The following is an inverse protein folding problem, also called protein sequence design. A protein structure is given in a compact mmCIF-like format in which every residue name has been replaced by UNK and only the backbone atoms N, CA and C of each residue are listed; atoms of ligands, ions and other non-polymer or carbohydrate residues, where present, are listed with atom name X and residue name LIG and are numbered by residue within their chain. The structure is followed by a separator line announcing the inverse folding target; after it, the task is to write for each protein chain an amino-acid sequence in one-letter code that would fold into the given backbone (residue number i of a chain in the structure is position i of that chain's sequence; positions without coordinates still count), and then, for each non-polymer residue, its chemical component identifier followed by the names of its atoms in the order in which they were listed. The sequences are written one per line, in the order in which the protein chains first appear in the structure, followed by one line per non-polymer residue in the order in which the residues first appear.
data_IF_380691251336
#
_entry.id   IF_380691251336
#
_cell.length_a   1.000
_cell.length_b   1.000
_cell.length_c   1.000
_cell.angle_alpha   90.00
_cell.angle_beta   90.00
_cell.angle_gamma   90.00
#
_symmetry.space_group_name_H-M   'P 1'
#
loop_
_entity.id
_entity.type
_entity.pdbx_description
1 polymer ?
#
# COMPACT_ATOMS: atom_id res chain seq x y z
N UNK A 1 -24.85 -21.75 -13.83
CA UNK A 1 -26.22 -21.57 -13.35
C UNK A 1 -26.68 -23.33 -13.25
N UNK A 2 -26.30 -24.15 -13.30
CA UNK A 2 -26.85 -25.30 -13.14
C UNK A 2 -27.03 -25.82 -11.73
N UNK A 3 -26.87 -25.53 -10.86
CA UNK A 3 -26.25 -25.83 -9.63
C UNK A 3 -27.37 -25.97 -8.34
N UNK A 4 -28.16 -24.66 -8.73
CA UNK A 4 -29.46 -24.45 -8.24
C UNK A 4 -30.99 -24.99 -8.32
N UNK A 5 -30.96 -25.42 -9.83
CA UNK A 5 -31.44 -26.20 -10.98
C UNK A 5 -31.45 -28.17 -10.14
N UNK A 6 -30.18 -28.17 -9.87
CA UNK A 6 -30.13 -29.66 -8.89
C UNK A 6 -30.38 -30.23 -8.07
N UNK A 7 -30.32 -28.65 -7.07
CA UNK A 7 -30.72 -29.09 -5.82
C UNK A 7 -32.27 -28.94 -5.65
N UNK A 8 -33.27 -28.67 -6.69
CA UNK A 8 -34.87 -28.51 -6.22
C UNK A 8 -34.97 -30.09 -6.14
N UNK A 9 -34.10 -30.92 -6.16
CA UNK A 9 -34.67 -32.47 -6.31
C UNK A 9 -34.20 -32.99 -4.77
N UNK A 10 -33.55 -32.02 -4.21
CA UNK A 10 -32.72 -32.63 -2.34
C UNK A 10 -34.02 -32.27 -1.60
N UNK A 11 -34.16 -33.40 -0.45
CA UNK A 11 -35.12 -32.62 0.58
C UNK A 11 -34.47 -31.97 1.62
N UNK A 12 -33.06 -32.17 1.70
CA UNK A 12 -32.16 -30.64 2.47
C UNK A 12 -31.86 -29.80 1.86
N UNK A 13 -31.93 -29.60 0.81
CA UNK A 13 -31.66 -28.23 -0.02
C UNK A 13 -32.31 -27.88 -0.74
N UNK A 14 -33.46 -26.91 -1.01
CA UNK A 14 -34.21 -26.30 -1.79
C UNK A 14 -33.37 -25.32 -3.27
N UNK A 15 -34.54 -24.78 -4.25
CA UNK A 15 -33.69 -24.05 -5.34
C UNK A 15 -33.30 -22.75 -4.39
N UNK A 16 -34.20 -22.40 -3.87
CA UNK A 16 -34.30 -21.10 -3.33
C UNK A 16 -33.08 -20.90 -2.31
N UNK A 17 -32.78 -21.83 -1.22
CA UNK A 17 -31.55 -22.10 -0.20
C UNK A 17 -30.06 -21.75 -1.44
N UNK A 18 -30.32 -22.67 -2.24
CA UNK A 18 -28.86 -22.85 -3.12
C UNK A 18 -28.72 -21.15 -3.70
N UNK A 19 -29.57 -20.73 -4.32
CA UNK A 19 -29.57 -19.52 -4.70
C UNK A 19 -28.81 -18.47 -3.92
N UNK A 20 -29.54 -18.24 -2.54
CA UNK A 20 -29.65 -17.64 -1.66
C UNK A 20 -27.83 -18.07 -1.05
N UNK A 21 -27.81 -19.55 -0.86
CA UNK A 21 -25.96 -20.01 -0.69
C UNK A 21 -25.07 -19.10 -0.97
N UNK A 22 -25.34 -19.23 -2.81
CA UNK A 22 -24.56 -18.82 -4.01
C UNK A 22 -24.59 -17.33 -3.69
N UNK A 23 -25.69 -16.54 -3.92
CA UNK A 23 -25.64 -14.82 -3.51
C UNK A 23 -24.79 -14.20 -2.24
N UNK A 24 -24.90 -15.28 -1.15
CA UNK A 24 -24.35 -14.26 -0.02
C UNK A 24 -22.70 -15.28 0.01
N UNK A 25 -22.29 -16.43 -0.47
CA UNK A 25 -21.01 -17.06 -0.89
C UNK A 25 -20.30 -15.99 -1.99
N UNK A 26 -21.02 -15.39 -3.33
CA UNK A 26 -20.98 -14.39 -3.87
C UNK A 26 -20.20 -13.06 -3.41
N UNK A 27 -21.05 -12.49 -2.45
CA UNK A 27 -20.94 -11.51 -1.29
C UNK A 27 -19.87 -11.81 -0.67
N UNK A 28 -19.47 -12.61 0.11
CA UNK A 28 -18.51 -12.54 1.32
C UNK A 28 -16.79 -13.13 -0.33
N UNK A 29 -16.98 -13.50 -0.97
CA UNK A 29 -15.67 -13.37 -1.88
C UNK A 29 -15.66 -12.44 -2.81
N UNK A 30 -16.54 -11.39 -2.93
CA UNK A 30 -16.04 -10.34 -3.22
C UNK A 30 -15.43 -9.18 -2.11
N UNK A 31 -16.21 -9.32 -1.00
CA UNK A 31 -16.06 -8.67 0.00
C UNK A 31 -14.17 -9.11 0.92
N UNK A 32 -14.07 -10.54 0.70
CA UNK A 32 -12.75 -10.62 0.71
C UNK A 32 -11.76 -10.15 0.10
N UNK A 33 -12.06 -10.36 -1.19
CA UNK A 33 -11.27 -10.28 -2.87
C UNK A 33 -10.97 -8.96 -2.76
N UNK A 34 -11.77 -8.15 -2.19
CA UNK A 34 -11.30 -6.27 -2.66
C UNK A 34 -10.56 -6.57 -0.91
N UNK A 35 -10.58 -7.10 -0.06
CA UNK A 35 -10.09 -6.67 1.02
C UNK A 35 -8.63 -7.05 1.01
N UNK A 36 -8.63 -8.32 0.23
CA UNK A 36 -6.86 -8.39 -0.06
C UNK A 36 -6.29 -7.89 -0.96
N UNK A 37 -6.79 -7.18 -2.52
CA UNK A 37 -6.69 -6.49 -3.31
C UNK A 37 -6.42 -5.19 -2.57
N UNK A 38 -7.18 -4.42 -1.98
CA UNK A 38 -7.17 -3.50 -1.21
C UNK A 38 -5.91 -3.19 -0.64
N UNK A 39 -5.94 -3.97 0.01
CA UNK A 39 -4.13 -3.97 1.06
C UNK A 39 -2.98 -4.14 0.02
N UNK A 40 -3.23 -4.36 -1.04
CA UNK A 40 -2.01 -4.45 -1.90
C UNK A 40 -1.58 -3.60 -2.61
N UNK A 41 -2.85 -2.45 -2.67
CA UNK A 41 -2.00 -1.22 -3.96
C UNK A 41 -2.57 0.00 -3.48
N UNK A 42 -3.31 0.04 -2.26
CA UNK A 42 -4.32 1.07 -1.90
C UNK A 42 -3.70 1.86 -0.67
N UNK A 43 -2.98 1.29 -0.09
CA UNK A 43 -2.12 1.61 1.17
C UNK A 43 -1.46 2.82 1.55
N UNK A 44 -1.20 3.61 2.02
CA UNK A 44 -0.57 4.61 2.30
C UNK A 44 0.73 3.83 2.61
N UNK A 45 1.95 4.84 0.97
CA UNK A 45 3.30 4.02 0.51
C UNK A 45 2.90 3.30 -0.39
N UNK A 46 2.00 2.67 -0.90
CA UNK A 46 1.89 2.31 -2.58
C UNK A 46 1.82 3.61 -3.13
N UNK A 47 2.43 3.80 -4.13
CA UNK A 47 2.85 5.06 -4.95
C UNK A 47 2.05 4.69 -6.10
N UNK A 48 1.79 6.43 -6.87
CA UNK A 48 0.78 6.04 -7.91
C UNK A 48 1.22 6.35 -9.02
N UNK A 49 2.01 5.74 -10.07
CA UNK A 49 2.29 5.60 -11.13
C UNK A 49 1.32 6.64 -12.54
N UNK A 50 1.75 7.68 -12.79
CA UNK A 50 0.93 8.33 -13.93
C UNK A 50 1.79 7.62 -15.29
N UNK A 51 0.89 7.78 -16.49
CA UNK A 51 1.58 7.18 -17.65
C UNK A 51 2.45 7.57 -18.23
N UNK A 52 3.11 8.80 -18.00
CA UNK A 52 4.24 9.15 -18.57
C UNK A 52 5.30 8.32 -17.82
N UNK A 53 5.39 8.26 -16.68
CA UNK A 53 6.82 7.84 -15.56
C UNK A 53 7.10 5.86 -16.35
N UNK A 54 6.05 5.72 -17.10
CA UNK A 54 6.28 4.23 -18.07
C UNK A 54 7.02 4.59 -19.57
N UNK A 55 7.05 6.24 -19.59
CA UNK A 55 7.74 6.30 -21.58
C UNK A 55 9.51 6.16 -21.05
N UNK A 56 10.02 4.97 -21.92
CA UNK A 56 11.43 4.99 -21.99
C UNK A 56 11.58 4.51 -20.64
N UNK A 57 11.09 3.37 -19.83
CA UNK A 57 11.42 2.61 -18.82
C UNK A 57 12.19 1.75 -18.84
N UNK A 58 13.52 1.80 -18.33
CA UNK A 58 14.30 0.59 -17.89
C UNK A 58 13.83 -0.23 -17.30
N UNK A 59 14.86 -1.82 -17.07
CA UNK A 59 14.11 -2.70 -16.61
C UNK A 59 13.97 -2.46 -14.86
N UNK A 60 15.41 -1.87 -14.54
CA UNK A 60 15.54 -1.17 -12.99
C UNK A 60 14.50 -0.49 -12.93
N UNK A 61 13.60 0.55 -13.28
CA UNK A 61 12.46 1.72 -13.19
C UNK A 61 11.47 0.10 -13.40
N UNK A 62 11.31 -0.14 -14.02
CA UNK A 62 9.92 -1.51 -13.61
C UNK A 62 9.94 -2.04 -12.55
N UNK A 63 10.69 -2.59 -11.73
CA UNK A 63 11.26 -3.19 -10.90
C UNK A 63 11.08 -2.42 -9.48
N UNK A 64 11.74 -1.38 -9.93
CA UNK A 64 10.90 0.11 -8.68
C UNK A 64 9.40 0.06 -8.61
N UNK A 65 9.31 0.48 -9.81
CA UNK A 65 7.63 0.58 -10.35
C UNK A 65 6.36 -0.60 -9.16
N UNK A 66 7.20 -1.60 -9.88
CA UNK A 66 6.71 -2.66 -9.29
C UNK A 66 6.55 -2.66 -7.76
N UNK A 67 7.45 -2.68 -7.35
CA UNK A 67 7.52 -3.18 -5.59
C UNK A 67 7.21 -1.21 -4.86
N UNK A 68 6.99 -0.39 -5.54
CA UNK A 68 6.78 0.86 -4.80
C UNK A 68 5.38 1.31 -4.93
N UNK A 69 5.01 0.54 -6.15
CA UNK A 69 3.40 0.67 -6.12
C UNK A 69 2.72 -0.36 -5.52
N UNK A 70 3.04 -1.22 -5.07
CA UNK A 70 2.28 -2.43 -3.92
C UNK A 70 2.56 -2.26 -2.67
N UNK A 71 1.89 -3.03 -1.93
CA UNK A 71 2.42 -3.05 -0.30
C UNK A 71 1.81 -4.42 -0.21
N UNK A 72 2.30 -5.09 1.04
CA UNK A 72 2.16 -6.48 1.73
C UNK A 72 1.58 -6.41 3.11
N UNK A 73 0.72 -7.20 3.43
CA UNK A 73 0.31 -7.04 4.92
C UNK A 73 0.54 -7.97 5.93
N UNK A 74 0.88 -7.98 6.95
CA UNK A 74 1.06 -9.35 8.06
C UNK A 74 0.35 -10.21 7.43
N UNK A 75 0.56 -11.58 7.71
CA UNK A 75 0.04 -12.39 7.65
C UNK A 75 0.40 -13.69 8.62
N UNK A 76 -0.37 -14.44 9.56
CA UNK A 76 0.00 -15.66 10.10
C UNK A 76 0.04 -16.88 8.96
N UNK A 77 0.05 -17.58 9.04
CA UNK A 77 0.15 -19.01 7.96
C UNK A 77 -1.43 -19.30 8.14
N UNK A 78 -2.76 -19.03 8.72
CA UNK A 78 -3.95 -19.45 8.37
C UNK A 78 -4.67 -17.92 7.69
N UNK A 79 -4.02 -16.36 7.54
CA UNK A 79 -4.64 -15.63 6.92
C UNK A 79 -3.72 -15.74 5.55
N UNK A 80 -2.37 -16.10 5.50
CA UNK A 80 -1.37 -16.46 4.13
C UNK A 80 -2.27 -17.42 3.68
N UNK A 81 -2.39 -18.49 3.92
CA UNK A 81 -3.44 -19.27 3.19
C UNK A 81 -5.10 -18.74 2.52
N UNK A 82 -5.52 -17.79 3.33
CA UNK A 82 -6.69 -17.52 3.24
C UNK A 82 -6.61 -16.82 1.80
N UNK A 83 -5.61 -15.92 1.78
CA UNK A 83 -5.21 -14.72 0.49
C UNK A 83 -4.80 -15.11 -0.24
N UNK A 84 -4.68 -16.69 -0.51
CA UNK A 84 -3.39 -17.14 -1.67
C UNK A 84 -2.63 -16.92 -1.32
N UNK A 85 -1.68 -16.96 -0.25
CA UNK A 85 -0.14 -15.79 -0.08
C UNK A 85 -0.26 -14.11 -1.01
N UNK A 86 -1.31 -14.03 -1.37
CA UNK A 86 -1.52 -12.25 -1.84
C UNK A 86 -0.86 -11.60 -0.42
N UNK A 87 -0.59 -11.49 0.66
CA UNK A 87 -0.48 -11.18 1.68
C UNK A 87 1.17 -10.69 1.11
N UNK A 88 2.08 -10.96 -0.28
CA UNK A 88 3.27 -10.91 -0.44
C UNK A 88 2.86 -10.21 -1.67
N UNK A 89 2.21 -9.04 -1.90
CA UNK A 89 2.24 -8.48 -3.44
C UNK A 89 3.08 -8.04 -3.87
N UNK A 90 3.83 -7.46 -3.06
CA UNK A 90 5.46 -6.52 -3.37
C UNK A 90 6.21 -7.72 -4.55
N UNK A 91 6.19 -9.27 -3.88
CA UNK A 91 7.07 -10.45 -4.74
C UNK A 91 5.57 -10.85 -5.67
N UNK A 92 4.57 -10.92 -5.70
CA UNK A 92 4.21 -11.13 -6.57
C UNK A 92 4.65 -10.26 -7.80
N UNK A 93 4.47 -9.04 -7.88
CA UNK A 93 4.86 -7.90 -8.66
C UNK A 93 5.49 -8.10 -9.20
N UNK A 94 7.35 -8.11 -8.66
CA UNK A 94 8.66 -8.19 -8.77
C UNK A 94 8.22 -10.29 -9.36
N UNK A 95 8.23 -10.69 -9.09
CA UNK A 95 8.01 -11.91 -9.77
C UNK A 95 6.31 -12.80 -10.19
N UNK A 96 5.87 -12.56 -11.20
CA UNK A 96 4.28 -12.27 -11.69
C UNK A 96 4.45 -14.13 -11.62
N UNK A 97 5.41 -14.87 -12.13
CA UNK A 97 5.41 -16.48 -12.61
C UNK A 97 5.80 -16.90 -11.56
N UNK A 98 6.35 -16.40 -10.69
CA UNK A 98 6.55 -17.30 -9.13
C UNK A 98 5.18 -18.04 -8.87
N UNK A 99 5.35 -19.45 -8.29
CA UNK A 99 4.20 -20.09 -7.77
C UNK A 99 3.93 -18.98 -6.24
N UNK A 100 2.88 -18.90 -5.58
CA UNK A 100 2.55 -18.37 -4.49
C UNK A 100 2.92 -18.58 -3.19
N UNK A 101 2.43 -20.01 -3.10
CA UNK A 101 3.68 -20.36 -2.13
C UNK A 101 5.08 -20.39 -1.65
N UNK A 102 5.46 -20.13 -2.57
CA UNK A 102 7.24 -19.25 -2.25
C UNK A 102 7.43 -17.69 -2.18
N UNK A 103 6.15 -17.14 -2.41
CA UNK A 103 6.23 -15.47 -2.10
C UNK A 103 6.66 -15.06 -0.81
N UNK A 104 6.62 -16.13 0.00
CA UNK A 104 6.73 -15.70 1.58
C UNK A 104 8.42 -16.13 1.64
N UNK A 105 8.86 -17.25 1.23
CA UNK A 105 10.34 -17.35 1.21
C UNK A 105 11.43 -16.40 0.77
N UNK A 106 10.96 -15.60 -0.51
CA UNK A 106 11.36 -14.78 -1.25
C UNK A 106 11.30 -13.36 -0.52
N UNK A 107 10.07 -13.21 0.00
CA UNK A 107 9.86 -11.59 1.05
C UNK A 107 11.09 -11.70 1.81
N UNK A 108 11.86 -12.60 2.30
CA UNK A 108 13.02 -12.74 3.51
C UNK A 108 14.47 -11.38 2.33
N UNK A 109 14.52 -12.32 0.97
CA UNK A 109 15.47 -11.54 0.05
C UNK A 109 14.90 -10.25 -0.69
N UNK A 110 14.15 -10.25 -0.89
CA UNK A 110 13.22 -9.11 -1.39
C UNK A 110 12.97 -7.99 -0.27
N UNK A 111 13.53 -8.01 0.91
CA UNK A 111 13.22 -7.18 2.06
C UNK A 111 14.84 -6.86 2.14
N UNK A 112 15.99 -7.32 2.35
CA UNK A 112 17.23 -7.54 2.29
C UNK A 112 18.04 -6.57 1.77
N UNK A 113 17.27 -6.45 -0.10
CA UNK A 113 17.66 -6.42 -1.11
C UNK A 113 16.79 -4.44 -0.94
N UNK A 114 16.09 -4.37 -0.38
CA UNK A 114 15.49 -2.44 -0.19
C UNK A 114 15.95 -2.61 0.71
N UNK A 115 16.47 -2.83 2.18
CA UNK A 115 17.25 -2.07 3.39
C UNK A 115 19.08 -2.48 2.53
N UNK A 116 19.57 -2.65 1.54
CA UNK A 116 20.64 -2.19 1.35
C UNK A 116 20.80 -1.03 0.06
N UNK A 117 19.81 -0.92 -0.18
CA UNK A 117 19.64 0.21 -1.25
C UNK A 117 18.81 1.36 -0.61
N UNK A 118 18.70 1.46 0.40
CA UNK A 118 17.48 2.03 1.43
C UNK A 118 16.23 2.59 0.41
N UNK A 119 15.83 1.60 -0.14
CA UNK A 119 14.11 1.37 -0.47
C UNK A 119 12.98 1.50 0.16
N UNK A 120 12.37 1.91 0.48
CA UNK A 120 10.55 1.66 1.38
C UNK A 120 10.11 -0.01 1.29
N UNK A 121 10.17 -0.70 2.04
CA UNK A 121 9.23 -1.77 1.67
C UNK A 121 8.22 -1.78 2.66
N UNK A 122 7.07 -1.56 1.67
CA UNK A 122 5.28 -1.22 2.23
C UNK A 122 5.09 -2.24 2.92
N UNK A 123 5.02 -2.10 4.05
CA UNK A 123 3.97 -3.39 4.95
C UNK A 123 3.58 -3.01 6.44
N UNK A 124 2.12 -3.37 6.78
CA UNK A 124 1.68 -3.36 8.08
C UNK A 124 0.06 -4.15 8.06
N UNK A 125 -0.35 -4.16 9.27
CA UNK A 125 -0.85 -5.46 10.02
C UNK A 125 -2.68 -5.36 8.94
N UNK A 126 -3.20 -6.51 8.32
CA UNK A 126 -4.23 -6.38 7.59
C UNK A 126 -5.41 -5.01 8.11
N UNK A 127 -5.57 -5.27 9.10
CA UNK A 127 -7.20 -4.21 9.28
C UNK A 127 -6.51 -3.11 9.43
N UNK A 128 -5.31 -2.83 9.55
CA UNK A 128 -4.76 -1.03 9.60
C UNK A 128 -4.91 -1.07 8.27
N UNK A 129 -3.75 -1.40 7.14
CA UNK A 129 -4.07 -1.13 5.54
C UNK A 129 -5.32 -0.96 5.04
N UNK A 130 -6.31 -1.99 5.12
CA UNK A 130 -7.60 -2.03 5.23
C UNK A 130 -8.28 -0.83 5.06
N UNK A 131 -8.30 -0.27 6.27
CA UNK A 131 -8.63 0.94 7.26
C UNK A 131 -8.00 2.10 6.46
N UNK A 132 -6.78 2.44 6.20
CA UNK A 132 -6.50 2.90 5.65
C UNK A 132 -6.88 3.50 4.13
N UNK A 133 -7.25 2.36 3.30
CA UNK A 133 -7.72 2.51 2.04
C UNK A 133 -9.27 3.14 2.11
N UNK A 134 -9.80 2.46 3.43
CA UNK A 134 -10.95 3.16 2.92
C UNK A 134 -10.78 4.64 3.88
N UNK A 135 -10.33 5.26 4.88
CA UNK A 135 -9.76 6.55 5.09
C UNK A 135 -9.83 7.19 3.89
N UNK A 136 -9.04 6.90 3.06
CA UNK A 136 -8.80 7.89 1.93
C UNK A 136 -9.56 7.71 0.93
N UNK A 137 -10.36 7.00 0.13
CA UNK A 137 -11.61 6.91 -0.15
C UNK A 137 -12.72 7.95 0.62
N UNK A 138 -12.61 8.02 1.76
CA UNK A 138 -13.31 8.55 2.31
C UNK A 138 -12.98 10.38 2.05
N UNK A 139 -11.64 10.21 2.42
CA UNK A 139 -11.23 11.69 2.12
C UNK A 139 -11.43 12.02 0.88
N UNK A 140 -11.04 11.34 -0.37
CA UNK A 140 -10.96 11.97 -1.56
C UNK A 140 -12.50 11.87 -2.36
N UNK A 141 -13.52 11.39 -1.28
CA UNK A 141 -14.97 11.96 -1.82
C UNK A 141 -15.80 13.16 -1.28
N UNK A 142 -14.51 14.15 -0.59
CA UNK A 142 -14.81 15.30 0.02
C UNK A 142 -14.16 16.11 -1.05
N UNK A 143 -14.68 17.63 -1.16
CA UNK A 143 -14.15 18.60 -1.66
C UNK A 143 -12.96 18.87 -1.48
N UNK A 144 -11.78 19.49 -2.06
CA UNK A 144 -10.42 19.48 -1.56
C UNK A 144 -10.14 20.65 -0.60
N UNK A 145 -11.01 21.81 -0.32
CA UNK A 145 -11.27 22.72 0.61
C UNK A 145 -11.39 22.08 2.52
N UNK A 146 -11.55 20.43 2.33
CA UNK A 146 -11.78 20.37 3.41
C UNK A 146 -10.22 19.47 3.82
N UNK A 147 -9.58 18.77 2.86
CA UNK A 147 -8.35 18.26 2.82
C UNK A 147 -7.17 19.49 3.64
N UNK A 148 -6.41 18.73 4.53
CA UNK A 148 -5.18 19.48 5.39
C UNK A 148 -4.21 19.86 4.43
N UNK A 149 -3.54 18.19 3.80
CA UNK A 149 -2.56 18.52 3.17
C UNK A 149 -2.74 18.46 2.01
N UNK A 150 -1.28 18.74 1.01
CA UNK A 150 -1.87 19.20 -0.31
C UNK A 150 -1.31 17.84 -0.90
N UNK A 151 -1.61 18.14 -2.63
CA UNK A 151 -1.80 16.79 -3.55
C UNK A 151 -0.18 16.16 -3.48
N UNK A 152 0.67 16.87 -3.54
CA UNK A 152 1.90 16.48 -3.68
C UNK A 152 2.44 15.83 -2.37
N UNK A 153 1.78 15.59 -1.02
CA UNK A 153 2.57 15.57 0.13
C UNK A 153 1.47 15.09 1.16
N UNK A 154 0.72 14.44 0.77
CA UNK A 154 -0.15 13.81 1.38
C UNK A 154 0.12 12.16 1.62
N UNK A 155 -0.67 11.50 2.92
CA UNK A 155 0.35 10.27 3.25
C UNK A 155 -0.75 9.59 2.48
N UNK A 156 -2.20 9.69 1.48
CA UNK A 156 -2.63 8.95 0.63
C UNK A 156 -1.57 8.81 -0.88
N UNK A 157 -1.69 10.93 -1.08
CA UNK A 157 -1.01 10.65 -2.19
C UNK A 157 0.12 11.55 -2.33
N UNK A 158 1.19 11.38 -3.06
CA UNK A 158 2.06 11.73 -2.81
C UNK A 158 2.80 12.03 -4.39
N UNK A 159 3.53 12.77 -4.77
CA UNK A 159 4.00 13.09 -5.96
C UNK A 159 5.61 13.59 -5.66
N UNK A 160 6.97 13.22 -6.43
CA UNK A 160 7.79 13.07 -6.46
C UNK A 160 8.77 14.94 -6.00
N UNK A 161 7.76 16.05 -6.49
CA UNK A 161 7.58 17.09 -6.26
C UNK A 161 7.89 17.51 -4.39
N UNK A 162 7.62 16.35 -3.74
CA UNK A 162 7.86 16.80 -2.19
C UNK A 162 9.57 16.33 -1.75
N UNK A 163 9.95 15.98 -2.53
CA UNK A 163 11.27 15.99 -2.88
C UNK A 163 12.12 17.66 -2.67
N UNK A 164 11.97 18.04 -3.83
CA UNK A 164 12.02 19.66 -4.27
C UNK A 164 12.79 20.36 -2.63
N UNK A 165 12.09 20.30 -2.11
CA UNK A 165 13.20 20.84 -1.00
C UNK A 165 14.47 20.38 0.04
N UNK A 166 14.78 19.36 -0.53
CA UNK A 166 15.76 18.13 -0.27
C UNK A 166 16.93 19.08 -0.46
N UNK A 167 18.15 18.89 0.10
CA UNK A 167 19.26 19.29 -0.04
C UNK A 167 19.85 18.75 -1.17
N UNK A 168 20.55 19.15 -2.07
CA UNK A 168 21.66 18.75 -3.22
C UNK A 168 22.63 17.98 -2.29
N UNK A 169 22.58 16.49 -3.11
CA UNK A 169 23.58 15.07 -2.58
C UNK A 169 23.16 14.65 -0.93
N UNK A 170 21.89 15.24 -0.82
CA UNK A 170 21.37 13.98 0.23
C UNK A 170 21.24 12.28 -0.43
N UNK A 171 20.97 12.32 -1.48
CA UNK A 171 21.29 10.90 -1.97
C UNK A 171 22.85 10.44 -2.12
N UNK A 172 23.02 9.43 -1.32
CA UNK A 172 24.26 9.04 -1.37
C UNK A 172 24.64 7.96 0.28
N UNK A 173 25.97 7.73 0.05
CA UNK A 173 26.69 7.21 1.13
C UNK A 173 26.76 8.62 2.59
N UNK A 174 25.97 8.37 3.90
CA UNK A 174 25.85 9.35 4.88
C UNK A 174 27.74 9.05 5.33
N UNK A 175 28.48 9.75 4.57
CA UNK A 175 29.99 10.02 5.48
C UNK A 175 29.70 10.01 7.39
N UNK A 176 28.99 9.94 7.55
CA UNK A 176 29.26 9.68 9.52
C UNK A 176 28.70 8.28 9.37
N UNK A 177 27.88 7.97 9.28
CA UNK A 177 27.45 6.63 9.59
C UNK A 177 27.62 5.49 8.61
N UNK A 178 28.12 6.39 7.19
CA UNK A 178 28.65 4.84 6.24
C UNK A 178 27.53 4.53 5.45
N UNK A 179 26.28 4.89 6.00
CA UNK A 179 25.09 4.09 5.66
C UNK A 179 24.57 4.74 3.91
N UNK A 180 23.89 4.15 3.12
CA UNK A 180 22.99 5.08 2.17
C UNK A 180 21.87 5.28 2.70
N UNK A 181 21.67 6.34 2.46
CA UNK A 181 20.45 7.19 1.71
C UNK A 181 19.95 7.43 0.54
N UNK A 182 19.08 6.64 0.47
CA UNK A 182 18.21 6.53 -0.57
C UNK A 182 16.47 7.12 -0.33
N UNK A 183 15.48 6.34 -1.01
CA UNK A 183 14.59 6.86 -1.09
C UNK A 183 13.58 6.60 0.72
N UNK A 184 14.05 5.57 1.30
CA UNK A 184 13.70 5.77 2.48
C UNK A 184 14.07 6.46 3.38
N UNK A 185 14.67 7.15 3.46
CA UNK A 185 15.88 7.90 3.77
C UNK A 185 14.86 9.44 3.65
N UNK A 186 14.81 9.36 2.22
CA UNK A 186 14.63 11.13 1.93
C UNK A 186 13.26 10.74 2.09
N UNK A 187 12.17 9.98 2.13
CA UNK A 187 10.59 9.87 2.77
C UNK A 187 10.74 10.53 4.32
N UNK A 188 11.65 9.94 4.79
CA UNK A 188 11.89 10.35 6.71
C UNK A 188 12.01 11.55 6.58
N UNK A 189 13.23 12.34 6.28
CA UNK A 189 13.30 13.51 6.47
C UNK A 189 12.23 14.35 6.03
N UNK A 190 11.57 13.91 5.14
CA UNK A 190 10.76 14.88 4.68
C UNK A 190 9.70 15.04 5.40
N UNK A 191 8.78 13.75 6.09
CA UNK A 191 8.18 13.30 6.96
C UNK A 191 8.50 14.30 8.58
N UNK A 192 10.02 14.29 8.63
CA UNK A 192 10.21 14.90 9.94
C UNK A 192 10.18 16.73 9.45
N UNK A 193 10.95 16.86 8.52
CA UNK A 193 10.51 18.23 7.85
C UNK A 193 8.97 19.13 8.69
N UNK A 194 8.10 18.31 7.92
CA UNK A 194 6.97 18.93 8.23
C UNK A 194 6.51 17.99 9.58
N UNK A 195 6.49 17.37 10.41
CA UNK A 195 6.35 17.58 11.65
C UNK A 195 7.29 18.99 13.06
N UNK A 196 8.37 18.94 12.06
CA UNK A 196 8.87 20.08 12.85
C UNK A 196 7.94 21.47 12.28
N UNK A 197 7.68 22.15 11.49
CA UNK A 197 6.94 22.91 10.56
C UNK A 197 5.21 23.27 11.10
N UNK A 198 5.00 22.15 11.47
CA UNK A 198 3.51 22.02 11.98
C UNK A 198 3.77 22.10 13.53
N UNK A 199 5.02 21.63 14.31
CA UNK A 199 5.01 21.99 15.40
C UNK A 199 5.53 23.33 15.77
N UNK A 200 6.23 24.46 15.03
CA UNK A 200 6.96 25.73 14.90
C UNK A 200 5.41 26.62 14.78
N UNK A 201 4.20 26.32 14.19
CA UNK A 201 2.85 26.52 13.40
C UNK A 201 2.33 26.98 14.80
N UNK A 202 2.07 25.76 15.53
CA UNK A 202 1.10 25.31 16.50
C UNK A 202 1.75 26.52 17.85
N UNK A 203 3.39 26.56 17.76
CA UNK A 203 3.68 27.14 18.85
C UNK A 203 3.45 28.80 18.66
N UNK A 204 3.60 28.96 17.80
CA UNK A 204 3.56 30.63 17.07
C UNK A 204 1.74 31.02 17.73
N UNK A 205 0.77 30.17 17.30
CA UNK A 205 -0.22 30.52 16.98
C UNK A 205 -0.76 30.28 19.06
N UNK A 206 -0.34 29.67 19.73
CA UNK A 206 -0.32 29.63 21.10
C UNK A 206 0.65 30.73 21.74
N UNK A 207 1.79 31.35 21.27
CA UNK A 207 2.22 32.29 21.75
C UNK A 207 1.42 34.04 21.21
N UNK A 208 0.74 33.92 20.18
CA UNK A 208 0.14 34.67 19.91
C UNK A 208 -1.27 34.85 20.35
N UNK A 209 -2.15 34.07 20.72
CA UNK A 209 -3.38 34.01 21.60
C UNK A 209 -3.05 34.60 23.14
N UNK A 210 -1.62 34.27 23.71
CA UNK A 210 -1.30 34.64 24.69
C UNK A 210 -1.03 36.07 25.21
N UNK A 211 -0.59 36.85 24.11
CA UNK A 211 -0.16 38.35 23.99
C UNK A 211 -1.58 39.25 23.76
#
# INVERSE_FOLDING_TARGET
MAFPALTSLSPGATYMSTLKANALANVIRNVWANAVIFCGHFPDGAEKFTKTDMIGETKGQWYLRQMLGSANFEAGPALRFMSGNLCHQIEHHLYPDLPSNRLHEISVRVRQVCDKYDLPYTTGSFLFQYAKTWRTLAKLSLPNKYLRDDADNAPETRSERMFDELEPGFLGTDPATGRRRGLKSAIAAVRGWRRGKRAAVARSVDDGLAA
#
